data_IF_371483591760
#
_entry.id   IF_371483591760
#
_cell.length_a   1.000
_cell.length_b   1.000
_cell.length_c   1.000
_cell.angle_alpha   90.00
_cell.angle_beta   90.00
_cell.angle_gamma   90.00
#
_symmetry.space_group_name_H-M   'P 1'
#
loop_
_entity.id
_entity.type
_entity.pdbx_description
1 polymer ?
#
# COMPACT_ATOMS: atom_id res chain seq x y z
N UNK A 1 -13.81 -9.80 -16.25
CA UNK A 1 -13.54 -8.62 -15.53
C UNK A 1 -13.99 -7.71 -16.14
N UNK A 2 -14.24 -6.41 -15.53
CA UNK A 2 -14.09 -4.71 -16.32
C UNK A 2 -13.40 -4.31 -16.24
N UNK A 3 -12.41 -4.16 -17.82
CA UNK A 3 -11.02 -3.61 -17.52
C UNK A 3 -10.87 -1.59 -17.23
N UNK A 4 -10.37 -1.42 -16.33
CA UNK A 4 -10.28 0.01 -16.24
C UNK A 4 -8.89 0.42 -17.68
N UNK A 5 -9.32 1.68 -18.27
CA UNK A 5 -8.92 2.38 -19.28
C UNK A 5 -8.78 3.70 -18.75
N UNK A 6 -7.34 3.98 -19.05
CA UNK A 6 -6.83 5.21 -19.31
C UNK A 6 -5.69 5.78 -19.94
N UNK A 7 -5.51 7.30 -19.87
CA UNK A 7 -4.23 7.62 -21.05
C UNK A 7 -2.76 7.20 -20.48
N UNK A 8 -1.96 6.51 -21.03
CA UNK A 8 -0.65 5.84 -20.38
C UNK A 8 -0.69 4.54 -19.92
N UNK A 9 -2.13 3.99 -19.99
CA UNK A 9 -2.24 2.48 -19.59
C UNK A 9 -1.07 1.69 -20.08
N UNK A 10 -0.64 1.78 -21.58
CA UNK A 10 -0.04 0.63 -21.80
C UNK A 10 1.44 0.79 -21.12
N UNK A 11 1.50 1.96 -21.10
CA UNK A 11 3.30 2.65 -20.65
C UNK A 11 3.29 2.13 -19.19
N UNK A 12 2.46 2.40 -18.09
CA UNK A 12 2.26 1.78 -16.87
C UNK A 12 2.42 0.62 -16.24
N UNK A 13 2.01 -0.39 -17.67
CA UNK A 13 1.80 -2.07 -17.67
C UNK A 13 3.09 -2.21 -17.98
N UNK A 14 4.05 -1.34 -18.60
CA UNK A 14 5.18 -1.74 -19.61
C UNK A 14 6.09 -1.72 -18.12
N UNK A 15 6.13 0.06 -17.58
CA UNK A 15 6.86 0.01 -16.76
C UNK A 15 7.46 -0.80 -15.82
N UNK A 16 6.67 -1.49 -14.90
CA UNK A 16 7.18 -2.41 -13.53
C UNK A 16 8.46 -3.04 -14.73
N UNK A 17 8.38 -3.58 -15.68
CA UNK A 17 9.36 -4.25 -16.52
C UNK A 17 10.53 -3.74 -17.13
N UNK A 18 10.14 -2.39 -17.50
CA UNK A 18 11.36 -1.54 -17.81
C UNK A 18 11.91 -0.66 -17.21
N UNK A 19 11.99 -0.40 -15.97
CA UNK A 19 12.47 -0.12 -14.45
C UNK A 19 13.85 -0.98 -14.95
N UNK A 20 14.84 -0.15 -14.65
CA UNK A 20 16.32 -1.11 -14.37
C UNK A 20 16.64 -1.51 -12.72
N UNK A 21 17.25 -2.87 -12.72
CA UNK A 21 17.68 -2.84 -11.57
C UNK A 21 18.90 -2.33 -11.21
N UNK A 22 18.79 -1.51 -9.73
CA UNK A 22 19.38 -0.45 -9.29
C UNK A 22 19.83 -1.71 -7.92
N UNK A 23 21.46 -1.21 -7.71
CA UNK A 23 22.05 -1.66 -6.52
C UNK A 23 21.34 -1.25 -5.52
N UNK A 24 21.32 -1.68 -3.60
CA UNK A 24 20.94 -1.22 -2.57
C UNK A 24 22.79 -0.77 -2.34
N UNK A 25 23.25 0.39 -1.93
CA UNK A 25 23.95 0.99 -1.46
C UNK A 25 23.85 1.04 0.65
N UNK A 26 24.39 0.40 1.79
CA UNK A 26 24.54 0.67 2.76
C UNK A 26 24.97 2.16 3.08
N UNK A 27 24.28 3.08 3.82
CA UNK A 27 25.10 3.98 4.33
C UNK A 27 25.18 3.86 5.80
N UNK A 28 26.50 3.31 6.08
CA UNK A 28 26.81 3.48 7.51
C UNK A 28 26.81 4.92 8.31
N UNK A 29 26.79 5.75 7.97
CA UNK A 29 26.65 7.06 8.67
C UNK A 29 24.72 7.04 9.34
N UNK A 30 24.17 6.49 8.72
CA UNK A 30 22.37 6.45 8.45
C UNK A 30 22.48 5.49 9.51
N UNK A 31 23.33 4.37 9.96
CA UNK A 31 22.89 3.15 10.50
C UNK A 31 23.11 3.33 11.62
N UNK A 32 22.26 2.33 12.60
CA UNK A 32 22.30 2.57 14.03
C UNK A 32 21.83 1.37 14.70
N UNK A 33 22.05 1.03 15.90
CA UNK A 33 22.04 -0.45 16.50
C UNK A 33 21.86 -1.79 16.39
N UNK A 34 21.50 -2.65 16.36
CA UNK A 34 22.50 -3.99 16.31
C UNK A 34 22.68 -3.94 14.76
N UNK A 35 24.14 -4.53 14.19
CA UNK A 35 24.23 -4.43 13.11
C UNK A 35 23.61 -6.52 12.19
N UNK A 36 23.24 -6.99 13.01
CA UNK A 36 22.57 -8.49 12.94
C UNK A 36 20.88 -8.33 12.57
N UNK A 37 20.26 -7.00 12.81
CA UNK A 37 19.04 -7.04 12.35
C UNK A 37 18.81 -6.68 11.09
N UNK A 38 17.79 -7.32 10.67
CA UNK A 38 17.20 -7.51 9.62
C UNK A 38 17.02 -6.25 8.71
N UNK A 39 16.52 -4.96 9.99
CA UNK A 39 15.46 -3.98 9.48
C UNK A 39 16.49 -3.07 8.33
N UNK A 40 15.77 -2.26 7.10
CA UNK A 40 16.22 -1.61 7.00
C UNK A 40 15.58 -0.41 6.18
N UNK A 41 15.76 0.78 6.25
CA UNK A 41 14.86 1.85 5.36
C UNK A 41 16.08 2.37 4.18
N UNK A 42 15.22 2.09 3.49
CA UNK A 42 15.48 2.59 1.52
C UNK A 42 14.91 3.79 1.41
N UNK A 43 16.15 4.93 0.93
CA UNK A 43 15.53 6.25 0.73
C UNK A 43 15.70 6.21 -1.13
N UNK A 44 15.01 6.81 -2.00
CA UNK A 44 14.75 6.80 -3.02
C UNK A 44 13.53 6.67 -3.61
N UNK A 45 13.73 7.00 -5.21
CA UNK A 45 12.49 6.36 -5.45
C UNK A 45 12.02 5.52 -5.58
N UNK A 46 10.67 4.93 -4.86
CA UNK A 46 10.07 3.94 -4.50
C UNK A 46 10.15 2.66 -5.64
N UNK A 47 9.85 2.95 -7.14
CA UNK A 47 9.95 2.16 -8.03
C UNK A 47 10.74 1.46 -8.57
N UNK A 48 11.94 2.21 -8.44
CA UNK A 48 13.62 1.82 -8.35
C UNK A 48 13.71 0.59 -7.06
N UNK A 49 13.24 1.18 -6.35
CA UNK A 49 13.21 0.22 -4.68
C UNK A 49 12.52 -0.77 -4.27
N UNK A 50 11.81 -0.48 -5.27
CA UNK A 50 10.69 -1.83 -5.16
C UNK A 50 11.54 -3.00 -5.92
N UNK A 51 11.94 -2.56 -7.79
CA UNK A 51 12.49 -3.32 -8.59
C UNK A 51 13.93 -3.94 -7.88
N UNK A 52 14.70 -2.91 -6.61
CA UNK A 52 15.96 -3.92 -6.56
C UNK A 52 15.67 -4.99 -5.23
N UNK A 53 14.72 -4.73 -4.80
CA UNK A 53 14.10 -5.86 -3.84
C UNK A 53 13.73 -7.24 -4.33
N UNK A 54 13.30 -7.15 -5.66
CA UNK A 54 12.68 -8.38 -6.18
C UNK A 54 14.29 -9.83 -6.22
N UNK A 55 15.34 -9.18 -6.71
CA UNK A 55 16.07 -10.67 -6.18
C UNK A 55 16.31 -11.30 -5.28
N UNK A 56 15.89 -10.31 -3.66
CA UNK A 56 16.52 -10.77 -2.64
C UNK A 56 15.16 -11.12 -2.08
N UNK A 57 13.58 -10.52 -2.46
CA UNK A 57 12.35 -10.76 -1.46
C UNK A 57 11.58 -11.32 -2.67
N UNK A 58 11.53 -11.44 -3.84
CA UNK A 58 10.82 -12.02 -4.54
C UNK A 58 9.64 -12.95 -4.01
N UNK A 59 8.27 -13.23 -4.05
CA UNK A 59 7.41 -14.30 -3.12
C UNK A 59 7.86 -14.90 -1.67
N UNK A 60 8.83 -13.97 -1.25
CA UNK A 60 9.08 -14.32 0.38
C UNK A 60 8.21 -13.48 1.23
N UNK A 61 7.41 -11.78 1.17
CA UNK A 61 7.16 -11.02 1.92
C UNK A 61 5.78 -11.64 2.47
N UNK A 62 5.70 -11.92 3.64
CA UNK A 62 4.26 -12.13 4.15
C UNK A 62 3.51 -10.66 4.28
N UNK A 63 3.53 -9.61 4.16
CA UNK A 63 2.36 -8.40 4.64
C UNK A 63 3.27 -7.21 3.72
N UNK A 64 2.77 -6.18 3.37
CA UNK A 64 3.14 -5.48 2.87
C UNK A 64 1.91 -4.21 2.99
N UNK A 65 2.19 -2.81 4.05
CA UNK A 65 1.56 -1.90 3.97
C UNK A 65 2.02 -0.66 3.28
N UNK A 66 1.10 -0.30 2.08
CA UNK A 66 1.17 0.81 1.64
C UNK A 66 0.31 2.35 1.87
N UNK A 67 0.77 3.21 1.95
CA UNK A 67 -0.11 4.49 2.04
C UNK A 67 0.41 5.47 1.06
N UNK A 68 -0.10 5.49 0.01
CA UNK A 68 0.63 6.12 -1.23
C UNK A 68 -0.22 7.74 -1.45
N UNK A 69 -0.07 8.46 -2.50
CA UNK A 69 -0.53 9.69 -2.29
C UNK A 69 -2.11 9.53 -2.38
N UNK A 70 -3.07 10.36 -2.03
CA UNK A 70 -4.31 10.27 -1.28
C UNK A 70 -5.00 11.24 -2.91
N UNK A 71 -4.22 11.75 -3.15
CA UNK A 71 -4.80 12.85 -4.28
C UNK A 71 -5.81 13.78 -3.96
N UNK A 72 -5.31 14.39 -2.85
CA UNK A 72 -6.23 15.15 -2.39
C UNK A 72 -6.31 16.71 -2.56
N UNK A 73 -5.45 16.88 -3.53
CA UNK A 73 -5.60 18.70 -3.68
C UNK A 73 -4.69 19.15 -3.11
N UNK A 74 -4.08 18.85 -1.80
CA UNK A 74 -3.42 19.06 -0.80
C UNK A 74 -2.05 19.60 -1.23
N UNK A 75 -1.63 20.45 -1.03
CA UNK A 75 0.19 20.80 -1.31
C UNK A 75 0.91 20.20 -0.08
N UNK A 76 1.23 18.63 -0.34
CA UNK A 76 2.09 18.63 0.79
C UNK A 76 3.59 18.76 0.43
N UNK A 77 4.68 19.58 0.97
CA UNK A 77 5.54 20.20 0.26
C UNK A 77 6.84 18.99 -0.30
N UNK A 78 6.56 17.96 -0.41
CA UNK A 78 7.50 16.84 -1.19
C UNK A 78 6.64 15.94 -2.25
N UNK A 79 5.25 16.06 -2.01
CA UNK A 79 4.29 15.38 -3.05
C UNK A 79 3.46 16.17 -3.76
N UNK A 80 3.82 15.49 -5.20
CA UNK A 80 2.35 16.13 -5.42
C UNK A 80 1.11 15.52 -5.77
N UNK A 81 -0.06 16.40 -5.28
CA UNK A 81 -1.00 15.52 -4.12
C UNK A 81 -2.03 15.84 -5.00
N UNK A 82 -2.25 16.43 -6.31
CA UNK A 82 -2.95 17.09 -7.39
C UNK A 82 -3.18 16.47 -8.86
N UNK A 83 -2.44 15.16 -8.38
CA UNK A 83 -2.61 14.29 -10.04
C UNK A 83 -3.76 14.21 -10.84
N UNK A 84 -3.53 14.51 -12.02
CA UNK A 84 -4.73 13.70 -13.22
C UNK A 84 -4.78 12.58 -12.85
N UNK A 85 -6.44 12.31 -12.89
CA UNK A 85 -6.67 10.24 -11.95
C UNK A 85 -5.80 9.46 -13.09
N UNK A 86 -5.50 9.34 -14.31
CA UNK A 86 -4.57 8.83 -15.15
C UNK A 86 -3.17 8.82 -15.02
N UNK A 87 -2.85 10.22 -14.40
CA UNK A 87 -1.22 10.55 -13.84
C UNK A 87 -1.19 9.45 -12.61
N UNK A 88 -2.17 9.33 -11.68
CA UNK A 88 -2.10 8.51 -10.43
C UNK A 88 -2.18 7.19 -10.95
N UNK A 89 -3.24 6.51 -11.42
CA UNK A 89 -3.29 5.34 -12.25
C UNK A 89 -1.88 4.84 -12.66
N UNK A 90 -1.10 5.79 -13.31
CA UNK A 90 0.26 5.25 -14.36
C UNK A 90 1.14 5.62 -13.26
N UNK A 91 0.90 6.01 -11.81
CA UNK A 91 2.23 5.89 -10.86
C UNK A 91 1.82 4.74 -10.23
N UNK A 92 0.49 4.01 -9.58
CA UNK A 92 0.11 3.11 -8.62
C UNK A 92 0.70 2.00 -9.48
N UNK A 93 0.30 1.91 -10.82
CA UNK A 93 -0.21 0.44 -11.51
C UNK A 93 1.34 -0.14 -11.39
N UNK A 94 2.63 -0.26 -11.53
CA UNK A 94 3.34 -0.71 -11.91
C UNK A 94 4.38 -0.71 -10.59
N UNK A 95 3.87 -0.66 -9.58
CA UNK A 95 4.51 -0.40 -7.95
C UNK A 95 3.56 -1.40 -7.52
N UNK A 96 2.17 -1.59 -7.57
CA UNK A 96 1.18 -2.57 -7.41
C UNK A 96 1.83 -3.53 -8.21
N UNK A 97 2.03 -3.98 -9.21
CA UNK A 97 2.53 -5.07 -9.71
C UNK A 97 3.94 -5.52 -9.08
N UNK A 98 4.73 -4.58 -9.18
CA UNK A 98 6.28 -5.25 -8.48
C UNK A 98 5.83 -5.36 -6.54
N UNK A 99 4.51 -4.79 -5.98
CA UNK A 99 4.42 -5.43 -4.81
C UNK A 99 4.09 -6.47 -4.97
N UNK A 100 3.03 -6.57 -5.79
CA UNK A 100 2.20 -8.54 -5.94
C UNK A 100 3.47 -9.45 -5.92
N UNK A 101 4.68 -9.45 -6.89
CA UNK A 101 5.69 -10.32 -7.15
C UNK A 101 6.65 -10.06 -5.69
N UNK A 102 6.65 -9.14 -4.93
CA UNK A 102 7.55 -9.40 -3.58
C UNK A 102 6.51 -10.73 -2.51
N UNK A 103 5.26 -10.33 -2.44
CA UNK A 103 4.44 -10.97 -1.51
C UNK A 103 4.38 -12.72 -1.87
N UNK A 104 4.79 -13.37 -0.38
CA UNK A 104 4.73 -14.64 -0.47
C UNK A 104 3.31 -15.50 -1.28
N UNK A 105 2.88 -16.79 -1.56
CA UNK A 105 1.82 -17.00 -1.63
C UNK A 105 0.50 -16.90 -0.58
N UNK A 106 1.07 -16.68 0.31
CA UNK A 106 0.55 -16.16 1.84
C UNK A 106 0.04 -15.01 2.25
N UNK A 107 0.48 -14.54 0.97
CA UNK A 107 1.09 -12.75 1.53
C UNK A 107 -0.10 -12.12 1.66
N UNK A 108 0.05 -10.95 2.28
CA UNK A 108 -1.29 -9.65 1.84
C UNK A 108 -1.02 -8.29 1.66
N UNK A 109 -1.42 -7.81 1.05
CA UNK A 109 -1.19 -5.95 1.07
C UNK A 109 -1.94 -4.72 1.73
N UNK A 110 -1.79 -4.53 2.42
CA UNK A 110 -2.96 -3.36 3.02
C UNK A 110 -2.78 -1.75 2.31
N UNK A 111 -3.91 -1.32 2.08
CA UNK A 111 -3.69 0.10 1.33
C UNK A 111 -4.57 1.12 1.76
N UNK A 112 -3.78 2.00 2.28
CA UNK A 112 -4.83 3.42 2.74
C UNK A 112 -5.20 4.16 1.68
N UNK A 113 -6.07 5.09 1.78
CA UNK A 113 -7.07 5.68 0.63
C UNK A 113 -8.02 6.11 1.01
N UNK A 114 -8.19 7.14 0.72
CA UNK A 114 -9.52 8.36 0.44
C UNK A 114 -10.21 7.53 -0.17
N UNK A 115 -11.26 8.59 -0.17
CA UNK A 115 -12.51 8.14 -1.41
C UNK A 115 -12.46 9.04 -2.60
N UNK A 116 -11.46 9.69 -3.29
CA UNK A 116 -11.02 10.40 -4.31
C UNK A 116 -10.45 9.04 -4.96
N UNK A 117 -9.27 8.56 -4.81
CA UNK A 117 -8.70 7.35 -5.66
C UNK A 117 -9.09 5.93 -5.09
N UNK A 118 -10.12 5.88 -4.23
CA UNK A 118 -10.65 4.54 -3.87
C UNK A 118 -11.31 3.59 -5.05
N UNK A 119 -12.32 4.26 -5.90
CA UNK A 119 -13.12 3.20 -6.75
C UNK A 119 -11.71 2.70 -7.79
N UNK A 120 -10.96 3.69 -8.13
CA UNK A 120 -9.59 3.47 -9.04
C UNK A 120 -8.80 2.22 -8.64
N UNK A 121 -7.94 2.98 -7.31
CA UNK A 121 -6.95 1.68 -6.80
C UNK A 121 -7.98 0.38 -6.41
N UNK A 122 -9.10 0.15 -5.97
CA UNK A 122 -10.09 -1.00 -6.35
C UNK A 122 -9.84 -2.00 -7.82
N UNK A 123 -10.48 -0.88 -8.53
CA UNK A 123 -10.28 -1.54 -9.95
C UNK A 123 -8.76 -1.97 -10.73
N UNK A 124 -7.52 -1.12 -10.02
CA UNK A 124 -6.63 -1.30 -10.41
C UNK A 124 -5.74 -2.81 -9.69
N UNK A 125 -6.32 -2.79 -8.65
CA UNK A 125 -6.15 -4.12 -7.37
C UNK A 125 -7.08 -5.09 -8.04
N UNK A 126 -8.26 -4.83 -8.69
CA UNK A 126 -8.97 -6.17 -9.17
C UNK A 126 -8.05 -6.72 -10.77
N UNK A 127 -7.74 -5.48 -11.13
CA UNK A 127 -6.67 -6.15 -12.32
C UNK A 127 -5.81 -7.04 -12.00
N UNK A 128 -4.95 -6.52 -11.40
CA UNK A 128 -3.65 -6.75 -11.07
C UNK A 128 -3.50 -8.20 -10.18
N UNK A 129 -4.17 -8.12 -8.63
CA UNK A 129 -4.21 -9.43 -8.07
C UNK A 129 -5.17 -10.41 -8.08
N UNK A 130 -6.30 -10.03 -8.67
CA UNK A 130 -7.54 -10.63 -9.08
C UNK A 130 -8.60 -10.73 -8.02
N UNK A 131 -9.68 -10.60 -8.67
CA UNK A 131 -11.12 -10.21 -8.35
C UNK A 131 -11.40 -11.05 -6.65
N UNK A 132 -10.91 -12.33 -7.02
CA UNK A 132 -11.43 -13.39 -6.11
C UNK A 132 -9.96 -13.04 -4.83
N UNK A 133 -9.32 -12.72 -5.08
CA UNK A 133 -8.11 -12.02 -4.05
C UNK A 133 -8.57 -11.02 -2.87
N UNK A 134 -9.16 -10.11 -3.43
CA UNK A 134 -10.09 -9.19 -2.30
C UNK A 134 -9.90 -9.91 -0.92
N UNK A 135 -10.01 -9.36 -0.50
CA UNK A 135 -10.03 -9.67 1.34
C UNK A 135 -10.92 -9.15 2.03
N UNK A 136 -10.65 -7.83 1.81
CA UNK A 136 -11.59 -6.80 2.51
C UNK A 136 -11.42 -5.35 2.31
N UNK A 137 -12.42 -4.47 2.85
CA UNK A 137 -12.07 -2.99 2.89
C UNK A 137 -12.42 -2.70 4.27
N UNK A 138 -11.98 -2.05 4.66
CA UNK A 138 -11.74 -1.71 6.52
C UNK A 138 -12.06 -0.35 6.06
N UNK A 139 -13.38 0.42 7.18
CA UNK A 139 -13.20 2.01 6.96
C UNK A 139 -12.76 2.15 8.51
N UNK A 140 -11.81 2.86 8.31
CA UNK A 140 -10.21 3.69 9.52
C UNK A 140 -11.11 5.14 10.29
N UNK A 141 -11.75 5.34 10.97
CA UNK A 141 -12.02 6.56 11.48
C UNK A 141 -10.75 7.71 11.55
N UNK A 142 -10.40 8.27 11.01
CA UNK A 142 -9.63 9.21 11.27
C UNK A 142 -9.34 10.36 11.64
N UNK A 143 -10.76 11.16 12.68
CA UNK A 143 -10.92 12.33 13.27
C UNK A 143 -11.92 11.84 14.13
N UNK A 144 -11.62 12.29 15.52
CA UNK A 144 -12.53 12.03 16.48
C UNK A 144 -13.06 13.71 17.22
N UNK A 145 -12.66 14.84 16.49
CA UNK A 145 -13.52 15.98 16.47
C UNK A 145 -14.02 16.56 15.38
N UNK A 146 -15.69 17.02 15.70
CA UNK A 146 -16.20 17.96 14.41
C UNK A 146 -15.68 19.06 13.83
N UNK A 147 -15.12 18.93 12.93
CA UNK A 147 -14.10 20.37 12.51
C UNK A 147 -14.93 21.34 11.90
N UNK A 148 -15.65 22.54 12.73
CA UNK A 148 -15.83 23.74 12.57
C UNK A 148 -16.39 24.39 11.27
N UNK A 149 -15.39 23.82 10.26
CA UNK A 149 -15.51 24.47 9.20
C UNK A 149 -16.03 23.76 7.76
N UNK A 150 -16.39 22.63 8.61
CA UNK A 150 -17.15 21.81 7.17
C UNK A 150 -18.17 22.17 7.12
N UNK A 151 -18.26 22.71 5.89
CA UNK A 151 -19.98 22.79 4.72
C UNK A 151 -20.28 21.58 4.39
N UNK A 152 -21.50 20.73 4.59
CA UNK A 152 -22.30 19.82 4.16
C UNK A 152 -21.74 18.21 5.36
N UNK A 153 -21.73 17.29 4.39
CA UNK A 153 -21.77 16.11 5.24
C UNK A 153 -20.10 16.03 5.48
N UNK A 154 -20.13 15.81 6.29
CA UNK A 154 -18.15 15.06 6.91
C UNK A 154 -17.94 14.07 6.54
N UNK A 155 -16.63 14.00 6.01
CA UNK A 155 -16.42 12.27 5.52
C UNK A 155 -14.77 12.51 6.43
N UNK A 156 -15.38 11.68 7.71
CA UNK A 156 -14.34 10.97 8.96
C UNK A 156 -13.86 9.84 8.40
N UNK A 157 -13.79 9.03 7.59
CA UNK A 157 -13.26 7.73 7.23
C UNK A 157 -12.49 7.99 6.38
N UNK A 158 -11.30 6.87 6.41
CA UNK A 158 -10.20 6.65 5.22
C UNK A 158 -10.82 5.03 4.59
N UNK A 159 -10.16 4.64 3.59
CA UNK A 159 -10.15 3.07 3.30
C UNK A 159 -8.94 2.34 3.64
N UNK A 160 -8.82 1.18 4.38
CA UNK A 160 -8.08 0.07 4.37
C UNK A 160 -8.15 -0.96 3.29
N UNK A 161 -7.63 -0.69 1.78
CA UNK A 161 -8.04 -1.93 1.07
C UNK A 161 -7.08 -3.18 1.18
N UNK A 162 -7.87 -4.19 1.32
CA UNK A 162 -6.93 -5.83 1.79
C UNK A 162 -7.14 -6.93 0.56
N UNK A 163 -5.85 -6.85 0.08
CA UNK A 163 -5.90 -7.90 -1.08
C UNK A 163 -5.09 -9.09 -0.14
N UNK A 164 -4.67 -10.13 -0.62
CA UNK A 164 -3.98 -11.26 -0.92
C UNK A 164 -3.47 -11.60 -2.17
N UNK A 165 -2.45 -12.06 -2.14
CA UNK A 165 -1.50 -13.06 -3.20
C UNK A 165 -2.41 -13.77 -3.76
N UNK A 166 -2.70 -14.51 -3.36
CA UNK A 166 -3.81 -16.20 -4.03
C UNK A 166 -4.86 -16.36 -2.67
N UNK A 167 -6.27 -16.78 -3.47
CA UNK A 167 -7.31 -17.18 -2.67
C UNK A 167 -6.95 -17.95 -1.31
N UNK A 168 -5.92 -18.54 -1.49
CA UNK A 168 -5.52 -19.10 -0.08
C UNK A 168 -5.08 -18.60 1.28
N UNK A 169 -4.87 -17.36 1.14
CA UNK A 169 -4.69 -16.71 2.41
C UNK A 169 -5.65 -16.44 3.24
N UNK A 170 -5.38 -16.71 4.68
CA UNK A 170 -6.22 -16.42 5.63
C UNK A 170 -5.39 -15.69 6.54
N UNK A 171 -6.41 -14.99 7.38
CA UNK A 171 -5.76 -14.28 8.70
C UNK A 171 -5.48 -15.12 9.76
N UNK A 172 -4.41 -14.45 10.49
CA UNK A 172 -4.85 -15.34 12.06
C UNK A 172 -5.54 -14.56 12.68
N UNK A 173 -6.31 -15.82 13.11
CA UNK A 173 -7.10 -15.60 14.65
C UNK A 173 -6.68 -14.96 16.07
N UNK A 174 -6.98 -14.03 16.16
CA UNK A 174 -6.42 -13.46 17.55
C UNK A 174 -7.57 -14.41 18.56
N UNK A 175 -6.86 -15.24 19.33
CA UNK A 175 -7.76 -15.80 20.76
C UNK A 175 -8.74 -14.82 21.14
N UNK A 176 -10.02 -15.53 21.30
CA UNK A 176 -11.57 -14.77 22.21
C UNK A 176 -10.81 -14.31 23.67
N UNK A 177 -10.33 -13.58 23.82
CA UNK A 177 -10.66 -12.63 25.35
C UNK A 177 -11.92 -13.07 25.94
N UNK A 178 -12.31 -13.81 27.25
CA UNK A 178 -13.43 -13.82 28.01
C UNK A 178 -13.98 -12.65 28.48
N UNK A 179 -13.40 -11.38 28.03
CA UNK A 179 -13.62 -10.00 28.62
C UNK A 179 -14.06 -9.41 27.38
N UNK A 180 -15.45 -9.21 27.21
CA UNK A 180 -15.95 -8.05 26.08
C UNK A 180 -15.65 -6.36 26.61
N UNK A 181 -14.49 -6.18 26.45
CA UNK A 181 -14.18 -4.78 26.83
C UNK A 181 -14.69 -4.26 25.29
N UNK A 182 -15.21 -3.10 25.77
CA UNK A 182 -15.92 -2.52 24.14
C UNK A 182 -14.39 -1.84 23.75
N UNK A 183 -14.86 -1.81 21.60
CA UNK A 183 -13.55 -1.66 20.83
C UNK A 183 -13.02 -0.47 21.07
N UNK A 184 -11.75 0.04 22.38
CA UNK A 184 -11.33 0.87 22.39
C UNK A 184 -10.29 0.51 22.29
N UNK A 185 -9.68 -0.85 21.86
CA UNK A 185 -8.28 -1.28 21.82
C UNK A 185 -8.06 -1.69 20.66
N UNK A 186 -7.67 -1.12 19.61
CA UNK A 186 -7.12 -1.82 18.60
C UNK A 186 -5.44 -2.17 19.10
N UNK A 187 -5.06 -3.10 19.15
CA UNK A 187 -3.89 -3.77 19.37
C UNK A 187 -2.84 -2.96 18.12
N UNK A 188 -2.25 -2.44 18.04
CA UNK A 188 -1.28 -1.86 17.35
C UNK A 188 -0.76 -3.02 16.48
N UNK A 189 -0.75 -3.80 15.26
CA UNK A 189 -0.14 -5.12 14.82
C UNK A 189 1.04 -4.19 14.78
N UNK A 190 2.50 -4.49 15.41
CA UNK A 190 3.63 -3.64 14.50
C UNK A 190 4.35 -5.18 14.09
N UNK A 191 4.33 -4.11 12.57
CA UNK A 191 4.78 -4.87 11.33
C UNK A 191 6.14 -4.60 11.50
N UNK A 192 7.29 -5.89 11.53
CA UNK A 192 8.56 -5.84 11.09
C UNK A 192 8.39 -5.54 9.37
N UNK A 193 8.67 -4.61 9.34
CA UNK A 193 8.40 -4.73 7.65
C UNK A 193 8.06 -3.10 6.98
N UNK A 194 8.12 -1.98 7.35
CA UNK A 194 7.47 -1.07 6.87
C UNK A 194 8.15 -0.50 5.44
N UNK A 195 7.66 -1.01 4.38
CA UNK A 195 8.29 -0.04 3.22
C UNK A 195 7.12 1.11 3.02
N UNK A 196 7.69 2.70 3.24
CA UNK A 196 7.05 3.73 3.00
C UNK A 196 7.17 4.07 1.27
N UNK A 197 6.04 4.19 0.98
CA UNK A 197 6.12 4.45 -0.17
C UNK A 197 6.11 6.13 -0.47
#
# INVERSE_FOLDING_TARGET
MPELLWEGKSDAVAAAKAVPYHLLEADDALSYGDANTENMIIQGDNLAALKALLPYYKGSVRCIYADPPYNTGSAFEHYDDNLEHSTWLSLMYPRLELMRDLLSEDGSIWISIDDREYANLKLICDEIFGYDCFVSNISWQRTYSARNDSKGIMNEVEHILVYSKTTTCQPNRLPRTSSVEPLSYIHYLTFSGIIGI
#
